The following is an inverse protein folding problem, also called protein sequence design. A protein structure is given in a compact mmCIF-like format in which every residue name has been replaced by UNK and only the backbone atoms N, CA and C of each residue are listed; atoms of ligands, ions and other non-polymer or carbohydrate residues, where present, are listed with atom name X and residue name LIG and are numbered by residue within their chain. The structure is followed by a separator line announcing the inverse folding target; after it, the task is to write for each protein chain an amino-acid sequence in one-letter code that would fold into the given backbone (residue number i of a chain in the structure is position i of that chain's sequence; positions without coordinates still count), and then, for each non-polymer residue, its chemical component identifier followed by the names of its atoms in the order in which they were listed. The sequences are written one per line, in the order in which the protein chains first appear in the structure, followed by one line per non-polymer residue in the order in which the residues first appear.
data_IF_826076628796
#
_entry.id   IF_826076628796
#
_cell.length_a   1.000
_cell.length_b   1.000
_cell.length_c   1.000
_cell.angle_alpha   90.00
_cell.angle_beta   90.00
_cell.angle_gamma   90.00
#
_symmetry.space_group_name_H-M   'P 1'
#
loop_
_entity.id
_entity.type
_entity.pdbx_description
1 polymer ?
#
# COMPACT_ATOMS: atom_id res chain seq x y z
N UNK A 1 -3.91 5.99 25.76
CA UNK A 1 -4.02 6.96 24.45
C UNK A 1 -5.55 6.92 23.92
N UNK A 2 -5.20 6.00 23.14
CA UNK A 2 -6.35 5.05 22.30
C UNK A 2 -7.76 5.32 22.87
N UNK A 3 -7.87 4.30 24.27
CA UNK A 3 -8.72 3.73 24.67
C UNK A 3 -9.83 5.05 25.46
N UNK A 4 -9.16 5.95 25.87
CA UNK A 4 -9.99 7.29 25.66
C UNK A 4 -10.81 7.77 24.71
N UNK A 5 -10.16 7.80 23.57
CA UNK A 5 -11.00 8.19 22.45
C UNK A 5 -12.00 7.20 22.23
N UNK A 6 -12.09 5.95 22.38
CA UNK A 6 -13.02 5.36 21.58
C UNK A 6 -14.12 5.21 22.81
N UNK A 7 -14.03 5.35 24.38
CA UNK A 7 -14.85 6.00 25.00
C UNK A 7 -15.88 7.12 24.98
N UNK A 8 -15.54 8.36 24.28
CA UNK A 8 -16.32 9.65 24.19
C UNK A 8 -18.00 9.21 23.51
N UNK A 9 -18.34 10.27 23.78
CA UNK A 9 -19.73 10.62 23.51
C UNK A 9 -19.77 10.34 21.76
N UNK A 10 -18.43 11.14 20.93
CA UNK A 10 -18.16 10.30 19.58
C UNK A 10 -17.22 9.51 19.54
N UNK A 11 -17.31 7.98 19.84
CA UNK A 11 -15.96 7.45 19.79
C UNK A 11 -15.50 7.52 18.23
N UNK A 12 -14.29 7.47 18.34
CA UNK A 12 -13.65 6.46 16.95
C UNK A 12 -14.32 5.55 16.50
N UNK A 13 -14.99 5.74 15.08
CA UNK A 13 -14.84 4.39 14.41
C UNK A 13 -14.38 3.81 13.32
N UNK A 14 -13.59 4.21 12.89
CA UNK A 14 -12.48 3.84 11.71
C UNK A 14 -11.19 4.42 11.87
N UNK A 15 -9.96 3.90 11.63
CA UNK A 15 -8.56 3.86 11.65
C UNK A 15 -8.16 4.08 9.95
N UNK A 16 -8.11 5.26 9.94
CA UNK A 16 -7.43 5.52 8.31
C UNK A 16 -5.59 6.35 8.23
N UNK A 17 -4.55 4.99 8.17
CA UNK A 17 -3.37 5.31 8.58
C UNK A 17 -2.69 5.36 7.40
N UNK A 18 -1.34 5.40 7.62
CA UNK A 18 -0.29 5.83 6.48
C UNK A 18 0.20 4.07 5.98
N UNK A 19 0.10 4.02 4.74
CA UNK A 19 0.19 2.50 4.41
C UNK A 19 1.64 2.06 4.78
N UNK A 20 2.65 3.03 5.00
CA UNK A 20 4.08 2.76 5.77
C UNK A 20 3.93 2.48 7.43
N UNK A 21 2.90 2.17 7.87
CA UNK A 21 2.48 2.29 9.09
C UNK A 21 1.81 0.34 9.07
N UNK A 22 1.88 -0.17 8.61
CA UNK A 22 1.00 -1.56 8.61
C UNK A 22 0.77 -2.09 10.64
N UNK A 23 1.55 -2.04 11.15
CA UNK A 23 1.22 -2.00 12.88
C UNK A 23 0.08 -1.35 13.14
N UNK A 24 -0.06 -0.06 12.71
CA UNK A 24 -1.83 0.52 12.99
C UNK A 24 -3.18 -0.19 13.19
N UNK A 25 -3.01 -1.25 11.89
CA UNK A 25 -4.25 -2.26 11.54
C UNK A 25 -4.15 -3.17 12.83
N UNK A 26 -3.04 -3.60 13.37
CA UNK A 26 -3.37 -4.59 14.42
C UNK A 26 -3.85 -3.96 15.75
N UNK A 27 -3.34 -2.38 15.76
CA UNK A 27 -3.76 -1.14 16.99
C UNK A 27 -5.12 -1.26 16.57
N UNK A 28 -6.08 -0.98 15.54
CA UNK A 28 -7.43 -0.59 14.88
C UNK A 28 -8.05 -2.32 15.23
N UNK A 29 -7.31 -2.95 15.42
CA UNK A 29 -8.17 -4.40 15.11
C UNK A 29 -8.38 -4.96 16.91
N UNK A 30 -7.40 -4.43 17.98
CA UNK A 30 -7.55 -4.11 19.16
C UNK A 30 -8.51 -3.99 19.59
N UNK A 31 -9.30 -2.51 19.22
CA UNK A 31 -10.26 -1.23 19.45
C UNK A 31 -11.68 -2.09 18.94
N UNK A 32 -11.47 -3.19 17.95
CA UNK A 32 -12.99 -3.48 16.72
C UNK A 32 -13.12 -2.76 15.52
N UNK A 33 -11.96 -1.42 15.96
CA UNK A 33 -12.69 -0.66 14.43
C UNK A 33 -12.21 -1.07 12.91
N UNK A 34 -13.34 -0.67 12.29
CA UNK A 34 -12.59 -0.32 10.61
C UNK A 34 -11.44 0.28 10.41
N UNK A 35 -10.29 -0.47 9.59
CA UNK A 35 -9.11 -0.05 9.17
C UNK A 35 -9.12 0.12 7.69
N UNK A 36 -8.44 1.34 7.35
CA UNK A 36 -8.10 1.33 5.74
C UNK A 36 -6.61 2.00 5.85
N UNK A 37 -5.83 1.26 5.07
CA UNK A 37 -4.31 1.91 4.71
C UNK A 37 -4.29 2.76 3.75
N UNK A 38 -3.96 4.26 3.44
CA UNK A 38 -3.79 5.49 2.96
C UNK A 38 -2.53 5.23 2.49
N UNK A 39 -2.74 4.72 0.91
CA UNK A 39 -1.38 5.02 -0.16
C UNK A 39 -1.56 6.03 -0.47
N UNK A 40 -0.05 6.91 -0.66
CA UNK A 40 0.33 8.47 -0.83
C UNK A 40 1.10 8.25 -1.87
N UNK A 41 1.14 7.40 -2.62
CA UNK A 41 1.89 7.20 -4.11
C UNK A 41 1.21 6.21 -4.69
N UNK A 42 1.26 6.90 -6.21
CA UNK A 42 0.77 6.65 -7.67
C UNK A 42 0.23 4.82 -7.63
N UNK A 43 -0.75 4.09 -8.14
CA UNK A 43 -1.10 2.81 -8.11
C UNK A 43 0.12 2.14 -8.70
N UNK A 44 1.25 2.47 -10.04
CA UNK A 44 1.74 2.22 -10.57
C UNK A 44 3.19 1.54 -9.51
N UNK A 45 3.47 2.87 -9.15
CA UNK A 45 4.59 2.71 -7.70
C UNK A 45 4.28 1.65 -6.92
N UNK A 46 2.94 1.40 -6.41
CA UNK A 46 2.77 0.88 -5.07
C UNK A 46 2.34 -0.71 -5.66
N UNK A 47 2.07 -0.84 -7.08
CA UNK A 47 2.23 -1.86 -8.09
C UNK A 47 3.64 -2.95 -7.93
N UNK A 48 4.52 -1.99 -8.33
CA UNK A 48 5.86 -2.67 -8.52
C UNK A 48 6.64 -3.02 -7.29
N UNK A 49 6.35 -2.07 -5.84
CA UNK A 49 6.80 -2.63 -4.51
C UNK A 49 6.02 -3.58 -4.22
N UNK A 50 4.50 -3.83 -4.77
CA UNK A 50 3.79 -4.99 -4.49
C UNK A 50 4.70 -6.23 -5.21
N UNK A 51 5.14 -6.47 -6.62
CA UNK A 51 5.81 -7.25 -6.95
C UNK A 51 6.84 -7.52 -6.55
N UNK A 52 7.38 -7.05 -5.83
CA UNK A 52 8.89 -6.85 -5.19
C UNK A 52 8.86 -7.30 -3.96
N UNK A 53 7.38 -7.16 -3.05
CA UNK A 53 7.41 -7.86 -1.80
C UNK A 53 6.86 -9.23 -2.37
N UNK A 54 6.02 -9.68 -3.37
CA UNK A 54 6.20 -10.84 -3.32
C UNK A 54 6.81 -11.99 -3.79
N UNK A 55 7.78 -11.04 -4.74
CA UNK A 55 9.33 -11.75 -4.94
C UNK A 55 10.29 -11.61 -3.81
N UNK A 56 10.02 -11.38 -2.38
CA UNK A 56 11.35 -11.27 -1.85
C UNK A 56 12.19 -10.41 -1.97
N UNK A 57 11.67 -9.03 -2.23
CA UNK A 57 12.26 -7.94 -2.68
C UNK A 57 12.98 -7.66 -4.25
N UNK A 58 12.93 -8.86 -4.73
CA UNK A 58 13.62 -8.77 -6.08
C UNK A 58 12.40 -8.14 -6.94
N UNK A 59 12.71 -7.43 -7.98
CA UNK A 59 12.02 -7.66 -9.20
C UNK A 59 12.27 -8.23 -10.29
N UNK A 60 11.30 -8.58 -11.18
CA UNK A 60 11.78 -9.43 -12.41
C UNK A 60 11.26 -8.18 -13.69
N UNK A 61 11.98 -8.11 -14.59
CA UNK A 61 11.94 -7.19 -16.12
C UNK A 61 12.28 -8.06 -16.89
N UNK A 62 10.75 -7.38 -17.97
CA UNK A 62 10.02 -6.47 -17.77
C UNK A 62 9.12 -7.04 -16.82
N UNK A 63 7.76 -5.74 -16.75
CA UNK A 63 7.08 -6.33 -15.86
C UNK A 63 5.52 -6.78 -16.66
N UNK A 64 5.24 -8.03 -16.61
CA UNK A 64 3.98 -8.35 -18.04
C UNK A 64 3.18 -7.42 -17.97
N UNK A 65 2.40 -6.69 -17.02
CA UNK A 65 1.57 -6.20 -17.24
C UNK A 65 1.89 -4.20 -17.19
N UNK A 66 3.20 -3.78 -17.32
CA UNK A 66 3.53 -2.70 -17.31
C UNK A 66 5.31 -3.10 -18.60
N UNK A 67 4.83 -3.24 -19.14
CA UNK A 67 6.03 -3.54 -20.80
C UNK A 67 6.85 -2.96 -20.89
N UNK A 68 6.36 -1.52 -20.64
CA UNK A 68 7.06 -0.19 -21.32
C UNK A 68 7.72 0.32 -20.18
N UNK A 69 7.88 -0.06 -19.12
CA UNK A 69 9.10 0.06 -17.78
C UNK A 69 10.26 -0.40 -17.94
N UNK A 70 11.63 0.28 -18.13
CA UNK A 70 12.87 0.03 -17.97
C UNK A 70 12.98 -0.04 -16.70
N UNK A 71 14.55 -0.36 -16.03
CA UNK A 71 15.13 -0.22 -15.11
C UNK A 71 15.03 0.88 -14.39
N UNK A 72 15.57 1.80 -15.51
CA UNK A 72 15.38 3.59 -14.96
C UNK A 72 14.65 3.97 -14.58
N UNK A 73 13.30 3.81 -14.75
CA UNK A 73 11.74 3.88 -14.88
C UNK A 73 11.38 3.22 -13.17
N UNK A 74 12.01 2.60 -13.00
CA UNK A 74 11.64 1.35 -11.35
C UNK A 74 12.47 2.50 -10.12
N UNK A 75 11.72 2.11 -9.16
CA UNK A 75 11.94 3.05 -8.18
C UNK A 75 12.84 2.82 -7.71
N UNK A 76 13.97 3.93 -6.87
CA UNK A 76 15.12 4.01 -6.89
C UNK A 76 16.02 3.06 -6.24
N UNK A 77 14.92 2.70 -4.92
CA UNK A 77 14.95 1.31 -4.08
C UNK A 77 15.62 0.20 -4.57
N UNK A 78 14.65 -0.23 -5.86
CA UNK A 78 15.20 -1.57 -6.90
C UNK A 78 16.11 -0.92 -8.00
N UNK A 79 16.23 0.05 -8.79
CA UNK A 79 17.44 0.32 -9.75
C UNK A 79 18.36 0.65 -9.09
N UNK A 80 18.98 0.64 -7.70
CA UNK A 80 20.35 1.00 -6.82
C UNK A 80 20.08 0.58 -5.89
N UNK A 81 21.22 -0.86 -5.86
CA UNK A 81 20.93 -2.21 -5.20
C UNK A 81 21.57 -1.20 -3.63
N UNK A 82 21.04 -1.73 -3.00
CA UNK A 82 21.23 -1.91 -1.20
C UNK A 82 21.05 -0.13 -1.21
N UNK A 83 20.21 0.60 -1.81
CA UNK A 83 20.13 1.79 -1.32
C UNK A 83 19.06 2.13 0.06
N UNK A 84 18.92 2.78 0.93
CA UNK A 84 18.03 2.70 1.67
C UNK A 84 17.43 1.59 2.32
N UNK A 85 18.02 0.93 3.13
CA UNK A 85 17.40 -0.55 2.93
C UNK A 85 16.29 -0.32 3.83
N UNK A 86 16.38 0.24 5.15
CA UNK A 86 15.32 0.22 6.41
C UNK A 86 14.11 1.10 5.03
N UNK A 87 14.41 2.03 4.56
CA UNK A 87 13.26 2.48 3.65
C UNK A 87 12.48 1.57 3.16
N UNK A 88 13.45 0.72 1.91
CA UNK A 88 13.35 -0.34 1.04
C UNK A 88 12.08 -1.70 1.83
N UNK A 89 12.63 -1.46 3.06
CA UNK A 89 11.68 -2.49 3.98
C UNK A 89 10.59 -2.12 4.24
N UNK A 90 10.82 -1.24 4.74
CA UNK A 90 9.47 -0.20 4.87
C UNK A 90 8.05 -0.16 4.12
N UNK A 91 8.72 0.59 2.94
CA UNK A 91 7.99 -0.02 1.36
C UNK A 91 7.26 -1.06 0.87
N UNK A 92 8.19 -2.37 1.49
CA UNK A 92 7.98 -3.70 0.95
C UNK A 92 6.61 -3.99 2.27
N UNK A 93 6.92 -3.86 3.51
CA UNK A 93 6.25 -3.89 4.60
C UNK A 93 4.49 -3.49 4.37
N UNK A 94 4.53 -2.62 3.86
CA UNK A 94 3.05 -1.80 3.21
C UNK A 94 1.87 -3.17 2.97
N UNK A 95 3.01 -3.95 2.52
CA UNK A 95 1.56 -5.28 1.88
C UNK A 95 1.71 -6.39 3.21
N UNK A 96 2.36 -6.32 4.02
CA UNK A 96 1.76 -7.63 5.07
C UNK A 96 0.75 -8.00 5.33
N UNK A 97 0.08 -7.21 5.44
CA UNK A 97 -1.57 -6.93 6.39
C UNK A 97 -2.62 -6.53 5.63
N UNK A 98 -2.30 -5.95 4.46
CA UNK A 98 -3.41 -4.98 3.78
C UNK A 98 -4.80 -5.55 3.30
N UNK A 99 -4.72 -6.84 2.82
CA UNK A 99 -5.42 -7.85 2.47
C UNK A 99 -6.70 -8.12 4.14
N UNK A 100 -5.96 -7.76 4.85
CA UNK A 100 -6.86 -8.07 6.34
C UNK A 100 -8.09 -6.84 6.45
N UNK A 101 -7.39 -5.24 5.75
CA UNK A 101 -8.13 -4.26 6.38
C UNK A 101 -9.46 -4.16 5.19
N UNK A 102 -10.33 -3.29 5.67
CA UNK A 102 -11.98 -3.28 5.25
C UNK A 102 -11.46 -2.91 4.25
N UNK A 103 -11.14 -2.02 3.42
CA UNK A 103 -11.15 -0.92 2.74
C UNK A 103 -9.14 -0.61 2.38
N UNK A 104 -9.11 -0.29 0.79
CA UNK A 104 -7.96 0.04 0.77
C UNK A 104 -8.08 1.31 -0.14
N UNK A 105 -7.54 2.43 0.72
CA UNK A 105 -7.29 4.04 0.14
C UNK A 105 -6.16 4.12 -1.03
N UNK A 106 -6.21 4.89 -1.91
CA UNK A 106 -4.93 5.65 -3.01
C UNK A 106 -5.80 6.73 -3.31
N UNK A 107 -4.18 7.58 -2.85
CA UNK A 107 -4.60 9.28 -3.57
C UNK A 107 -4.12 9.16 -5.17
N UNK A 108 -5.28 8.41 -5.90
CA UNK A 108 -5.31 8.65 -6.81
C UNK A 108 -6.61 8.70 -7.54
N UNK A 109 -6.70 8.96 -9.09
CA UNK A 109 -7.90 9.08 -9.29
C UNK A 109 -8.10 8.13 -10.92
N UNK A 110 -9.35 7.76 -11.20
CA UNK A 110 -9.48 7.09 -12.28
C UNK A 110 -8.68 7.31 -13.50
N UNK A 111 -9.72 8.38 -13.55
CA UNK A 111 -8.77 9.44 -14.84
C UNK A 111 -7.66 9.47 -15.01
N UNK A 112 -6.43 9.81 -14.10
CA UNK A 112 -5.31 9.84 -14.00
C UNK A 112 -4.74 8.35 -15.15
N UNK A 113 -4.91 7.69 -14.83
CA UNK A 113 -4.28 6.73 -15.44
C UNK A 113 -5.11 5.27 -15.58
N UNK A 114 -5.53 4.94 -17.00
CA UNK A 114 -6.26 3.83 -17.83
C UNK A 114 -5.77 2.35 -17.11
N UNK A 115 -4.10 2.13 -16.88
CA UNK A 115 -3.65 0.97 -16.80
C UNK A 115 -4.00 1.25 -14.86
N UNK A 116 -4.03 1.96 -14.06
CA UNK A 116 -4.42 2.22 -12.64
C UNK A 116 -5.81 1.30 -12.57
N UNK A 117 -6.87 1.48 -13.47
CA UNK A 117 -7.90 0.83 -13.05
C UNK A 117 -7.73 -0.91 -13.52
N UNK A 118 -6.80 -1.32 -14.56
CA UNK A 118 -6.38 -2.66 -14.71
C UNK A 118 -5.70 -3.20 -13.27
N UNK A 119 -4.43 -2.57 -13.17
CA UNK A 119 -4.00 -2.73 -11.85
C UNK A 119 -4.31 -3.01 -10.68
N UNK A 120 -5.45 -1.96 -10.29
CA UNK A 120 -6.06 -1.98 -9.36
C UNK A 120 -7.34 -3.00 -9.13
N UNK A 121 -7.72 -3.12 -9.85
CA UNK A 121 -8.62 -4.63 -10.39
C UNK A 121 -7.44 -5.79 -9.60
N UNK A 122 -6.78 -6.10 -9.87
CA UNK A 122 -5.64 -7.14 -9.84
C UNK A 122 -5.13 -7.38 -8.61
N UNK A 123 -4.53 -6.05 -8.42
CA UNK A 123 -4.01 -5.72 -6.76
C UNK A 123 -5.16 -5.48 -5.62
N UNK A 124 -5.97 -5.08 -5.73
CA UNK A 124 -7.19 -4.47 -4.85
C UNK A 124 -8.65 -5.29 -5.05
N UNK A 125 -8.73 -5.97 -4.48
CA UNK A 125 -10.22 -6.23 -4.79
C UNK A 125 -11.28 -5.37 -4.34
N UNK A 126 -10.77 -4.60 -3.48
CA UNK A 126 -11.85 -3.57 -2.33
C UNK A 126 -11.05 -2.18 -2.28
N UNK A 127 -10.76 -1.84 -4.08
CA UNK A 127 -10.15 0.14 -4.05
C UNK A 127 -11.62 0.75 -4.08
N UNK A 128 -11.91 1.24 -2.67
CA UNK A 128 -12.60 2.84 -2.59
C UNK A 128 -11.86 4.12 -3.98
N UNK A 129 -12.45 4.51 -4.61
CA UNK A 129 -11.24 6.09 -5.16
C UNK A 129 -12.20 7.30 -4.42
#
# INVERSE_FOLDING_TARGET
MLSCLVRNDNPITCLVYDAFLPWALDVAREFGLAAAPFFTQSCPVNYVYYLAYKNNGSLDLPIEELPFLELQDVPSFISVSGSYPAFFDMLLQQFTNFEKADFVLVNTFQELDLHVRYLAYNFLNQVLF
#
